data_IF_924195828100
#
_entry.id   IF_924195828100
#
_cell.length_a   1.000
_cell.length_b   1.000
_cell.length_c   1.000
_cell.angle_alpha   90.00
_cell.angle_beta   90.00
_cell.angle_gamma   90.00
#
_symmetry.space_group_name_H-M   'P 1'
#
loop_
_entity.id
_entity.type
_entity.pdbx_description
1 polymer ?
#
# COMPACT_ATOMS: atom_id res chain seq x y z
N UNK A 1 34.69 -24.29 -6.52
CA UNK A 1 33.51 -23.38 -7.05
C UNK A 1 32.26 -23.10 -6.61
N UNK A 2 32.14 -24.10 -7.67
CA UNK A 2 30.53 -24.12 -7.62
C UNK A 2 29.79 -25.47 -5.90
N UNK A 3 30.72 -25.78 -5.47
CA UNK A 3 30.18 -26.51 -4.10
C UNK A 3 29.99 -25.33 -2.73
N UNK A 4 30.90 -24.04 -3.35
CA UNK A 4 30.78 -22.98 -2.33
C UNK A 4 29.03 -22.00 -2.63
N UNK A 5 28.86 -22.14 -3.48
CA UNK A 5 27.62 -21.25 -3.96
C UNK A 5 26.70 -22.26 -4.18
N UNK A 6 26.77 -23.46 -3.68
CA UNK A 6 25.42 -24.02 -3.28
C UNK A 6 24.72 -24.36 -1.99
N UNK A 7 26.03 -24.35 -1.07
CA UNK A 7 25.57 -24.06 0.34
C UNK A 7 25.50 -22.87 0.32
N UNK A 8 26.00 -22.04 0.05
CA UNK A 8 25.60 -20.45 0.00
C UNK A 8 23.99 -20.42 -0.23
N UNK A 9 23.76 -20.69 -1.10
CA UNK A 9 22.54 -21.07 -1.71
C UNK A 9 21.25 -21.27 -0.83
N UNK A 10 21.96 -22.69 -0.20
CA UNK A 10 21.28 -23.47 1.29
C UNK A 10 20.75 -22.33 2.94
N UNK A 11 22.10 -21.69 3.11
CA UNK A 11 22.34 -21.12 4.07
C UNK A 11 21.06 -19.68 4.13
N UNK A 12 20.97 -19.05 2.61
CA UNK A 12 20.23 -18.07 2.57
C UNK A 12 18.46 -18.61 2.13
N UNK A 13 18.38 -19.33 1.69
CA UNK A 13 16.29 -20.26 2.08
C UNK A 13 16.44 -20.95 3.27
N UNK A 14 17.32 -21.12 4.36
CA UNK A 14 17.39 -21.36 5.75
C UNK A 14 17.00 -20.22 6.53
N UNK A 15 17.89 -18.93 6.29
CA UNK A 15 17.60 -17.78 6.55
C UNK A 15 15.96 -17.34 6.51
N UNK A 16 15.66 -17.41 5.33
CA UNK A 16 13.69 -17.21 4.83
C UNK A 16 13.28 -17.55 5.94
N UNK A 17 12.99 -18.80 5.96
CA UNK A 17 12.12 -19.66 7.09
C UNK A 17 12.42 -19.24 8.43
N UNK A 18 12.92 -18.62 8.91
CA UNK A 18 12.95 -18.31 10.23
C UNK A 18 12.72 -17.11 10.60
N UNK A 19 12.38 -16.44 9.97
CA UNK A 19 11.55 -14.67 9.98
C UNK A 19 10.27 -15.30 10.57
N UNK A 20 9.58 -16.72 10.36
CA UNK A 20 7.90 -16.49 10.31
C UNK A 20 7.42 -16.92 11.49
N UNK A 21 8.20 -16.35 12.46
CA UNK A 21 7.55 -16.87 14.19
C UNK A 21 7.43 -15.34 14.86
N UNK A 22 7.17 -14.53 14.53
CA UNK A 22 6.28 -13.09 15.42
C UNK A 22 5.77 -13.82 16.04
N UNK A 23 5.24 -13.95 17.45
CA UNK A 23 4.32 -14.18 18.64
C UNK A 23 3.09 -12.82 18.14
N UNK A 24 2.21 -13.28 17.87
CA UNK A 24 1.04 -12.09 17.95
C UNK A 24 0.44 -12.23 19.15
N UNK A 25 0.81 -10.51 19.85
CA UNK A 25 0.38 -10.65 21.12
C UNK A 25 -0.87 -10.02 21.44
N UNK A 26 -1.78 -10.88 21.88
CA UNK A 26 -3.26 -10.55 21.83
C UNK A 26 -3.10 -9.60 22.75
N UNK A 27 -3.17 -8.68 22.61
CA UNK A 27 -3.46 -7.13 23.44
C UNK A 27 -5.08 -7.03 23.51
N UNK A 28 -5.65 -7.92 25.37
CA UNK A 28 -6.71 -7.96 25.24
C UNK A 28 -7.24 -6.21 26.20
N UNK A 29 -7.70 -5.79 25.06
CA UNK A 29 -7.91 -4.19 25.23
C UNK A 29 -8.80 -4.31 26.50
N UNK A 30 -8.84 -2.76 27.66
CA UNK A 30 -10.09 -3.05 28.11
C UNK A 30 -11.57 -2.61 27.56
N UNK A 31 -12.41 -3.46 28.34
CA UNK A 31 -13.83 -3.38 28.04
C UNK A 31 -14.56 -1.48 28.29
N UNK A 32 -14.19 -0.95 27.18
CA UNK A 32 -14.19 0.41 27.54
C UNK A 32 -15.58 0.70 27.47
N UNK A 33 -16.78 1.16 28.90
CA UNK A 33 -17.82 1.61 28.33
C UNK A 33 -18.17 3.32 28.01
N UNK A 34 -18.82 3.41 26.93
CA UNK A 34 -19.16 4.49 26.61
C UNK A 34 -18.13 5.28 25.60
N UNK A 35 -17.71 4.79 24.45
CA UNK A 35 -17.18 5.21 23.44
C UNK A 35 -18.58 5.59 22.10
N UNK A 36 -19.09 6.76 23.06
CA UNK A 36 -19.85 7.41 21.50
C UNK A 36 -18.58 7.18 20.38
N UNK A 37 -18.72 6.29 19.44
CA UNK A 37 -18.22 6.42 18.23
C UNK A 37 -18.56 7.60 17.18
N UNK A 38 -17.91 8.42 17.52
CA UNK A 38 -17.79 9.86 16.80
C UNK A 38 -17.26 9.57 15.72
N UNK A 39 -18.40 8.50 14.69
CA UNK A 39 -17.70 8.69 13.33
C UNK A 39 -17.42 10.08 12.83
N UNK A 40 -16.04 10.11 12.70
CA UNK A 40 -15.37 11.00 11.85
C UNK A 40 -15.34 11.17 10.80
N UNK A 41 -16.57 11.29 9.87
CA UNK A 41 -16.70 11.08 8.57
C UNK A 41 -15.39 11.55 7.65
N UNK A 42 -14.54 10.61 7.65
CA UNK A 42 -13.44 10.59 6.72
C UNK A 42 -13.80 10.83 5.04
N UNK A 43 -13.51 12.31 4.76
CA UNK A 43 -13.87 13.01 3.84
C UNK A 43 -12.95 12.12 2.86
N UNK A 44 -13.10 11.53 1.45
CA UNK A 44 -11.90 11.62 0.69
C UNK A 44 -11.18 12.79 0.28
N UNK A 45 -9.99 12.54 0.07
CA UNK A 45 -9.13 13.73 -0.77
C UNK A 45 -9.54 13.82 -2.23
N UNK A 46 -10.01 13.98 -3.07
CA UNK A 46 -10.46 13.74 -4.39
C UNK A 46 -9.71 15.21 -4.99
N UNK A 47 -8.63 14.66 -6.04
CA UNK A 47 -8.21 15.95 -6.49
C UNK A 47 -7.69 15.51 -8.07
N UNK A 48 -7.69 16.55 -9.06
CA UNK A 48 -7.44 16.41 -10.39
C UNK A 48 -5.80 16.14 -10.36
N UNK A 49 -4.75 15.18 -11.12
CA UNK A 49 -3.74 14.79 -11.68
C UNK A 49 -3.49 15.08 -13.19
N UNK A 50 -2.41 15.57 -13.55
CA UNK A 50 -2.07 16.19 -14.69
C UNK A 50 -0.75 15.55 -15.52
N UNK A 51 -0.63 14.78 -16.31
CA UNK A 51 0.13 14.21 -17.15
C UNK A 51 0.29 14.37 -18.50
N UNK A 52 1.62 14.61 -18.75
CA UNK A 52 1.51 14.45 -20.34
C UNK A 52 2.00 13.36 -21.02
N UNK A 53 1.33 12.93 -22.02
CA UNK A 53 1.63 11.42 -22.85
C UNK A 53 2.48 11.85 -23.88
N UNK A 54 2.79 10.24 -24.01
CA UNK A 54 3.77 10.40 -25.28
C UNK A 54 3.48 11.17 -27.05
N UNK A 55 2.29 11.22 -26.64
CA UNK A 55 1.93 11.86 -28.25
C UNK A 55 1.63 13.60 -27.97
N UNK A 56 2.09 13.86 -26.16
CA UNK A 56 2.49 15.17 -25.96
C UNK A 56 1.57 15.98 -25.58
N UNK A 57 0.24 15.60 -26.05
CA UNK A 57 -0.89 15.85 -25.02
C UNK A 57 -1.16 16.27 -23.35
N UNK A 58 -1.50 16.78 -22.91
CA UNK A 58 -2.11 16.83 -21.37
C UNK A 58 -3.10 16.13 -21.01
N UNK A 59 -3.07 15.30 -20.35
CA UNK A 59 -4.23 14.65 -19.93
C UNK A 59 -4.81 14.32 -18.43
N UNK A 60 -6.12 14.83 -17.67
CA UNK A 60 -5.97 14.96 -16.47
C UNK A 60 -7.09 13.47 -15.74
N UNK A 61 -7.26 13.36 -15.14
CA UNK A 61 -8.06 12.01 -13.87
C UNK A 61 -7.94 12.25 -13.19
N UNK A 62 -8.82 11.70 -12.18
CA UNK A 62 -9.11 11.95 -10.81
C UNK A 62 -8.27 10.97 -10.35
N UNK A 63 -7.84 11.47 -8.98
CA UNK A 63 -7.24 10.58 -8.06
C UNK A 63 -7.48 10.81 -6.49
N UNK A 64 -7.75 9.16 -6.01
CA UNK A 64 -8.03 9.34 -4.57
C UNK A 64 -6.84 9.24 -3.55
N UNK A 65 -6.42 10.44 -3.29
CA UNK A 65 -5.50 10.47 -2.41
C UNK A 65 -5.66 9.84 -1.10
N UNK A 66 -6.73 9.69 -0.98
CA UNK A 66 -7.15 8.84 0.42
C UNK A 66 -7.05 7.07 0.78
N UNK A 67 -7.59 7.30 -0.96
CA UNK A 67 -7.83 5.32 -1.45
C UNK A 67 -6.48 5.39 -2.02
N UNK A 68 -5.62 6.00 -2.32
CA UNK A 68 -4.28 5.85 -3.28
C UNK A 68 -4.65 5.17 -4.54
N UNK A 69 -5.90 5.57 -5.22
CA UNK A 69 -6.42 4.86 -6.66
C UNK A 69 -7.39 5.78 -7.35
N UNK A 70 -6.59 5.49 -8.74
CA UNK A 70 -7.13 6.31 -10.27
C UNK A 70 -9.09 5.82 -9.88
N UNK A 71 -9.59 7.21 -10.45
CA UNK A 71 -11.04 6.92 -10.49
C UNK A 71 -11.48 7.35 -11.82
N UNK A 72 -11.65 6.56 -13.12
CA UNK A 72 -12.62 6.70 -14.53
C UNK A 72 -11.28 6.78 -15.13
N UNK A 73 -11.53 7.16 -16.50
CA UNK A 73 -10.87 7.38 -17.22
C UNK A 73 -9.79 9.10 -17.34
N UNK A 74 -9.00 9.18 -18.17
CA UNK A 74 -8.39 10.11 -18.42
C UNK A 74 -9.01 10.83 -19.72
N UNK A 75 -8.58 12.18 -19.20
CA UNK A 75 -9.55 13.08 -19.91
C UNK A 75 -8.61 14.25 -20.84
N UNK A 76 -8.07 14.35 -21.94
CA UNK A 76 -7.50 15.50 -22.68
C UNK A 76 -8.12 16.66 -22.11
N UNK A 77 -6.81 17.82 -21.83
CA UNK A 77 -6.79 19.14 -21.46
C UNK A 77 -6.37 19.55 -22.94
N UNK A 78 -7.88 20.26 -23.44
CA UNK A 78 -7.63 20.62 -25.26
C UNK A 78 -6.97 21.75 -24.94
#
# INVERSE_FOLDING_TARGET
MKRKIIIQLYLLTAFFILERFVPVSNYVLPKENNLMLLSVAKTDRIGWRYETREDGRLYKKLYNYTADSWIGEWILVG
#
